data_IF_108511727106
#
_entry.id   IF_108511727106
#
_cell.length_a   1.000
_cell.length_b   1.000
_cell.length_c   1.000
_cell.angle_alpha   90.00
_cell.angle_beta   90.00
_cell.angle_gamma   90.00
#
_symmetry.space_group_name_H-M   'P 1'
#
loop_
_entity.id
_entity.type
_entity.pdbx_description
1 polymer ?
#
# COMPACT_ATOMS: atom_id res chain seq x y z
N UNK A 1 3.79 -3.75 21.33
CA UNK A 1 4.59 -4.65 21.85
C UNK A 1 4.47 -6.00 20.88
N UNK A 2 3.37 -6.31 20.27
CA UNK A 2 2.65 -7.12 19.67
C UNK A 2 3.48 -7.58 18.21
N UNK A 3 3.96 -6.16 17.71
CA UNK A 3 4.50 -5.80 16.58
C UNK A 3 5.88 -6.65 16.63
N UNK A 4 6.75 -6.35 17.27
CA UNK A 4 8.01 -6.57 17.67
C UNK A 4 8.37 -7.86 18.34
N UNK A 5 7.38 -8.15 19.21
CA UNK A 5 7.48 -9.76 19.40
C UNK A 5 7.66 -10.93 18.98
N UNK A 6 6.68 -10.29 17.48
CA UNK A 6 6.76 -11.42 16.00
C UNK A 6 8.07 -11.42 15.28
N UNK A 7 8.48 -10.17 15.35
CA UNK A 7 9.49 -9.97 14.19
C UNK A 7 10.84 -10.56 15.26
N UNK A 8 10.62 -10.34 16.12
CA UNK A 8 11.88 -11.00 17.33
C UNK A 8 11.80 -12.36 17.33
N UNK A 9 10.87 -13.16 17.50
CA UNK A 9 10.53 -14.39 17.80
C UNK A 9 11.29 -15.27 16.19
N UNK A 10 10.87 -14.32 15.00
CA UNK A 10 10.77 -15.02 13.57
C UNK A 10 12.74 -14.80 13.60
N UNK A 11 13.61 -14.29 14.10
CA UNK A 11 15.08 -14.30 13.84
C UNK A 11 15.37 -13.43 13.17
N UNK A 12 14.79 -12.34 12.90
CA UNK A 12 15.12 -11.83 11.61
C UNK A 12 16.68 -10.83 12.57
N UNK A 13 17.31 -10.63 11.90
CA UNK A 13 18.93 -9.51 12.36
C UNK A 13 18.57 -8.18 12.13
N UNK A 14 17.96 -7.39 10.66
CA UNK A 14 17.55 -6.45 10.33
C UNK A 14 15.99 -6.34 10.38
N UNK A 15 15.86 -5.11 10.65
CA UNK A 15 13.81 -4.99 10.39
C UNK A 15 13.86 -3.67 9.84
N UNK A 16 13.15 -3.91 8.88
CA UNK A 16 12.27 -2.04 8.19
C UNK A 16 11.75 -2.47 8.51
N UNK A 17 10.42 -1.70 9.55
CA UNK A 17 9.41 -0.71 9.51
C UNK A 17 8.98 -0.11 9.10
N UNK A 18 7.32 -0.41 8.22
CA UNK A 18 6.91 0.71 7.82
C UNK A 18 5.73 0.90 8.47
N UNK A 19 5.63 2.52 8.98
CA UNK A 19 4.84 2.98 9.99
C UNK A 19 3.83 3.59 9.22
N UNK A 20 2.68 4.05 9.98
CA UNK A 20 1.51 4.31 8.14
C UNK A 20 1.04 5.29 9.64
N UNK A 21 1.02 6.51 8.81
CA UNK A 21 0.18 7.74 9.84
C UNK A 21 -0.73 8.40 8.82
N UNK A 22 -1.83 8.47 9.31
CA UNK A 22 -3.20 9.57 8.64
C UNK A 22 -4.73 9.04 8.59
N UNK A 23 -5.15 9.21 7.94
CA UNK A 23 -6.92 8.63 8.33
C UNK A 23 -7.08 7.29 8.40
N UNK A 24 -6.27 6.56 6.91
CA UNK A 24 -6.32 5.31 7.25
C UNK A 24 -5.46 4.54 8.39
N UNK A 25 -4.85 5.04 9.17
CA UNK A 25 -4.00 4.09 10.09
C UNK A 25 -4.78 4.64 11.53
N UNK A 26 -3.79 3.95 12.28
CA UNK A 26 -3.92 3.62 13.51
C UNK A 26 -3.46 5.34 14.13
N UNK A 27 -2.44 5.68 13.71
CA UNK A 27 -1.74 6.93 14.58
C UNK A 27 -2.36 7.82 13.51
N UNK A 28 -2.89 8.83 13.88
CA UNK A 28 -3.49 10.02 13.22
C UNK A 28 -2.50 11.12 12.72
N UNK A 29 -1.89 11.18 14.01
CA UNK A 29 -0.86 12.26 13.55
C UNK A 29 1.06 12.08 13.03
N UNK A 30 1.53 13.28 12.99
CA UNK A 30 3.31 12.58 12.70
C UNK A 30 4.00 12.38 13.93
N UNK A 31 3.03 12.83 14.80
CA UNK A 31 3.90 12.99 16.90
C UNK A 31 4.00 11.33 16.98
N UNK A 32 2.08 10.88 16.93
CA UNK A 32 1.86 9.79 17.24
C UNK A 32 2.69 8.92 16.47
N UNK A 33 3.32 8.85 15.13
CA UNK A 33 3.56 8.14 14.49
C UNK A 33 5.12 7.80 14.65
N UNK A 34 5.92 8.83 14.85
CA UNK A 34 7.03 9.26 15.26
C UNK A 34 7.47 8.53 16.23
N UNK A 35 6.81 8.98 17.34
CA UNK A 35 6.60 8.30 18.66
C UNK A 35 6.85 6.37 18.51
N UNK A 36 5.85 6.46 17.91
CA UNK A 36 4.99 4.88 17.44
C UNK A 36 6.94 3.95 16.97
N UNK A 37 7.79 4.78 15.84
CA UNK A 37 8.53 4.55 15.07
C UNK A 37 9.88 3.98 16.06
N UNK A 38 9.81 5.40 16.91
CA UNK A 38 11.26 5.45 17.85
C UNK A 38 11.51 4.32 19.24
N UNK A 39 10.27 4.12 19.32
CA UNK A 39 9.39 2.77 20.56
C UNK A 39 10.04 1.38 19.80
N UNK A 40 9.38 1.39 18.83
CA UNK A 40 9.77 0.33 18.18
C UNK A 40 11.38 -0.18 17.69
N UNK A 41 11.90 0.81 17.14
CA UNK A 41 13.19 0.97 16.95
C UNK A 41 13.89 0.76 18.72
N UNK A 42 14.04 1.64 19.33
CA UNK A 42 14.68 1.75 20.73
C UNK A 42 14.11 -0.27 21.42
N UNK A 43 12.85 -0.47 21.16
CA UNK A 43 13.04 -2.31 21.31
C UNK A 43 13.97 -3.10 20.58
N UNK A 44 14.13 -2.93 19.45
CA UNK A 44 14.96 -3.78 18.23
C UNK A 44 16.10 -3.84 18.56
N UNK A 45 16.88 -2.03 19.29
CA UNK A 45 17.96 -1.92 19.19
C UNK A 45 18.38 -2.36 20.70
N UNK A 46 17.19 -2.36 21.63
CA UNK A 46 18.16 -3.35 22.79
C UNK A 46 17.67 -4.63 23.23
N UNK A 47 17.68 -5.50 21.92
CA UNK A 47 17.54 -6.79 21.79
C UNK A 47 19.06 -7.10 20.81
N UNK A 48 19.91 -5.62 20.18
CA UNK A 48 20.71 -6.28 19.32
C UNK A 48 20.14 -6.86 18.10
N UNK A 49 19.19 -5.55 17.25
CA UNK A 49 18.90 -6.24 15.73
C UNK A 49 19.26 -4.71 15.17
N UNK A 50 19.51 -4.79 14.01
CA UNK A 50 19.84 -3.57 13.20
C UNK A 50 18.52 -3.03 12.78
N UNK A 51 17.82 -1.15 13.12
CA UNK A 51 16.90 -1.06 12.45
C UNK A 51 16.00 -0.19 12.03
N UNK A 52 15.65 0.09 10.84
CA UNK A 52 15.07 0.99 10.64
C UNK A 52 13.56 1.26 10.26
N UNK A 53 12.64 2.72 10.57
CA UNK A 53 11.66 2.82 10.73
C UNK A 53 11.05 3.98 9.64
N UNK A 54 10.40 3.96 8.83
CA UNK A 54 10.14 4.43 7.78
C UNK A 54 8.78 5.16 8.11
N UNK A 55 8.15 6.25 8.28
CA UNK A 55 7.09 7.05 8.17
C UNK A 55 6.12 7.52 7.47
N UNK A 56 5.39 6.40 6.61
CA UNK A 56 4.84 7.04 5.92
C UNK A 56 3.41 7.41 5.55
N UNK A 57 2.79 7.74 4.30
CA UNK A 57 1.49 8.27 4.35
C UNK A 57 0.94 7.23 4.22
N UNK A 58 -0.90 7.24 4.83
CA UNK A 58 -1.88 6.67 4.80
C UNK A 58 -3.70 7.53 4.93
N UNK A 59 -3.06 8.78 4.57
CA UNK A 59 -4.14 9.55 4.52
C UNK A 59 -5.24 9.34 3.28
N UNK A 60 -4.34 8.59 2.22
CA UNK A 60 -4.79 8.33 0.48
C UNK A 60 -4.71 6.63 0.61
N UNK A 61 -5.07 5.62 0.00
CA UNK A 61 -4.55 4.73 -0.36
C UNK A 61 -3.20 4.68 -1.11
N UNK A 62 -2.18 3.70 -0.37
CA UNK A 62 -1.25 3.47 -1.25
C UNK A 62 -1.54 2.18 -2.47
N UNK A 63 -1.22 2.92 -3.54
CA UNK A 63 -1.95 1.97 -5.24
C UNK A 63 -3.04 2.60 -5.09
N UNK A 64 -3.43 1.84 -5.96
CA UNK A 64 -5.55 2.21 -6.77
C UNK A 64 -6.52 1.39 -6.12
N UNK A 65 -5.96 0.02 -5.78
CA UNK A 65 -6.55 -0.80 -5.53
C UNK A 65 -7.32 -1.17 -4.40
N UNK A 66 -8.34 -1.17 -3.37
CA UNK A 66 -8.77 -1.80 -2.01
C UNK A 66 -9.51 -2.22 -1.82
N UNK A 67 -9.13 -3.75 -1.65
CA UNK A 67 -9.80 -5.28 -1.94
C UNK A 67 -9.03 -6.36 -2.06
N UNK A 68 -9.50 -7.43 -2.12
CA UNK A 68 -8.56 -8.89 -1.91
C UNK A 68 -8.17 -8.95 -3.23
N UNK A 69 -9.04 -9.46 -4.19
CA UNK A 69 -8.66 -9.96 -5.44
C UNK A 69 -8.04 -8.64 -6.22
N UNK A 70 -8.50 -7.32 -6.23
CA UNK A 70 -8.15 -6.73 -6.86
C UNK A 70 -6.88 -5.80 -6.45
N UNK A 71 -5.90 -6.17 -5.22
CA UNK A 71 -4.91 -5.76 -5.01
C UNK A 71 -4.02 -6.87 -5.49
N UNK A 72 -4.50 -8.07 -4.79
CA UNK A 72 -3.36 -8.90 -5.65
C UNK A 72 -2.86 -8.53 -7.35
N UNK A 73 -4.02 -8.45 -8.13
CA UNK A 73 -3.93 -8.03 -9.40
C UNK A 73 -2.83 -6.42 -9.63
N UNK A 74 -3.05 -6.01 -8.81
CA UNK A 74 -2.28 -4.47 -8.74
C UNK A 74 -0.98 -5.28 -8.17
N UNK A 75 -0.81 -5.67 -7.74
CA UNK A 75 0.83 -6.22 -7.20
C UNK A 75 1.19 -7.06 -8.47
N UNK A 76 0.59 -7.86 -9.00
CA UNK A 76 1.25 -8.45 -10.10
C UNK A 76 1.17 -7.70 -11.05
N UNK A 77 0.22 -6.63 -11.52
CA UNK A 77 1.20 -5.49 -12.76
C UNK A 77 2.02 -4.89 -12.30
N UNK A 78 2.40 -4.65 -10.63
CA UNK A 78 3.44 -3.72 -10.24
C UNK A 78 4.77 -4.56 -10.11
N UNK A 79 4.65 -6.16 -10.15
CA UNK A 79 5.28 -7.47 -10.07
C UNK A 79 6.27 -7.78 -12.04
N UNK A 80 5.08 -7.19 -12.59
CA UNK A 80 5.42 -7.13 -14.19
C UNK A 80 6.61 -5.87 -14.88
N UNK A 81 6.39 -4.93 -13.86
CA UNK A 81 7.04 -3.34 -14.17
C UNK A 81 6.01 -2.69 -14.53
N UNK A 82 4.98 -2.74 -14.19
CA UNK A 82 4.13 -1.66 -14.23
C UNK A 82 3.10 -1.20 -12.88
N UNK A 83 1.69 -1.40 -12.81
CA UNK A 83 0.76 -0.56 -11.75
C UNK A 83 1.39 0.87 -11.34
N UNK A 84 0.49 0.72 -10.24
CA UNK A 84 0.95 2.78 -9.91
C UNK A 84 2.23 3.31 -9.15
N UNK A 85 2.30 4.23 -10.01
CA UNK A 85 3.54 4.90 -9.47
C UNK A 85 3.99 4.72 -7.99
N UNK A 86 2.86 5.11 -7.09
CA UNK A 86 3.12 5.43 -5.45
C UNK A 86 3.65 4.28 -5.03
N UNK A 87 2.61 3.26 -5.27
CA UNK A 87 3.08 1.43 -4.78
C UNK A 87 4.77 1.14 -4.94
N UNK A 88 5.06 1.69 -6.49
CA UNK A 88 6.63 0.92 -7.54
C UNK A 88 7.23 2.02 -6.23
N UNK A 89 7.15 3.17 -6.26
CA UNK A 89 7.98 4.22 -5.51
C UNK A 89 8.32 3.66 -3.94
N UNK A 90 6.85 3.32 -3.16
CA UNK A 90 7.34 2.94 -1.87
C UNK A 90 8.01 1.47 -1.81
N UNK A 91 7.47 0.82 -2.37
CA UNK A 91 8.24 -0.72 -2.23
C UNK A 91 9.54 -0.50 -3.09
N UNK A 92 9.90 0.27 -3.63
CA UNK A 92 11.42 0.54 -4.00
C UNK A 92 12.58 1.12 -2.79
N UNK A 93 11.59 2.29 -2.26
CA UNK A 93 12.15 2.37 -1.07
C UNK A 93 12.71 1.50 -0.03
N UNK A 94 10.90 0.56 0.95
CA UNK A 94 11.31 -0.01 1.00
C UNK A 94 12.76 -1.23 1.49
N UNK A 95 12.29 -1.11 -0.48
CA UNK A 95 13.61 -2.97 -0.16
C UNK A 95 15.05 -2.01 -0.25
N UNK A 96 15.26 -0.55 -0.86
CA UNK A 96 16.48 -0.24 -0.59
C UNK A 96 17.16 0.05 0.71
N UNK A 97 15.80 0.49 1.48
CA UNK A 97 16.58 -0.19 3.48
C UNK A 97 16.73 -1.34 4.03
N UNK A 98 15.58 -2.41 3.10
CA UNK A 98 16.18 -3.79 3.31
C UNK A 98 17.25 -4.11 3.05
N UNK A 99 17.69 -4.23 1.60
CA UNK A 99 19.12 -4.23 1.08
C UNK A 99 20.54 -3.61 1.79
N UNK A 100 20.32 -2.16 2.30
CA UNK A 100 21.31 -1.18 3.65
C UNK A 100 21.61 -2.42 4.59
N UNK A 101 20.33 -2.74 5.24
CA UNK A 101 20.50 -3.96 6.35
C UNK A 101 21.16 -4.92 6.16
N UNK A 102 20.93 -5.71 4.79
CA UNK A 102 21.63 -6.95 4.14
C UNK A 102 22.92 -6.85 4.27
N UNK A 103 23.80 -5.45 4.27
CA UNK A 103 24.90 -5.22 4.15
C UNK A 103 25.38 -5.25 2.57
N UNK A 104 24.19 -5.39 1.19
CA UNK A 104 24.79 -5.10 0.46
C UNK A 104 24.82 -3.86 0.08
N UNK A 105 23.66 -2.71 0.52
CA UNK A 105 24.05 -1.44 0.14
C UNK A 105 25.50 -0.92 0.66
N UNK A 106 25.91 -1.76 1.58
CA UNK A 106 27.18 -0.75 1.45
C UNK A 106 28.33 -1.24 -0.08
N UNK A 107 28.05 -2.01 -0.86
CA UNK A 107 28.74 -2.55 -1.33
C UNK A 107 28.32 -1.02 -3.01
N UNK A 108 27.40 -0.53 -2.99
CA UNK A 108 26.66 0.46 -3.48
C UNK A 108 26.94 1.73 -3.13
N UNK A 109 27.61 2.40 -3.00
CA UNK A 109 28.25 3.94 -2.55
C UNK A 109 27.01 4.83 -2.98
N UNK A 110 26.55 4.83 -3.89
CA UNK A 110 25.13 5.67 -4.95
C UNK A 110 23.84 5.33 -4.17
N UNK A 111 23.02 6.01 -3.55
CA UNK A 111 21.89 5.74 -3.55
C UNK A 111 20.91 5.31 -5.02
N UNK A 112 21.54 5.93 -6.31
CA UNK A 112 21.26 5.60 -7.59
C UNK A 112 21.13 4.56 -8.10
N UNK A 113 22.17 3.81 -7.76
CA UNK A 113 22.31 2.28 -8.33
C UNK A 113 21.39 1.62 -7.44
N UNK A 114 21.43 1.75 -6.54
CA UNK A 114 20.68 0.85 -5.94
C UNK A 114 19.26 0.65 -5.97
N UNK A 115 18.90 1.88 -6.53
CA UNK A 115 17.28 1.98 -6.76
C UNK A 115 17.30 1.33 -8.38
N UNK A 116 18.65 1.38 -9.53
CA UNK A 116 18.20 1.25 -10.80
C UNK A 116 18.43 -0.31 -10.46
N UNK A 117 18.97 -0.84 -9.40
CA UNK A 117 19.47 -2.47 -9.20
C UNK A 117 18.42 -2.83 -9.10
N UNK A 118 17.08 -2.36 -8.07
CA UNK A 118 15.84 -2.83 -7.67
C UNK A 118 15.20 -2.66 -8.99
N UNK A 119 14.94 -1.40 -9.29
CA UNK A 119 14.49 -1.39 -10.85
C UNK A 119 14.22 -2.50 -11.62
N UNK A 120 15.72 -2.58 -11.73
CA UNK A 120 16.02 -4.05 -13.34
C UNK A 120 15.62 -5.49 -12.48
N UNK A 121 15.42 -5.44 -11.04
CA UNK A 121 14.82 -6.85 -10.43
C UNK A 121 13.58 -6.63 -10.96
N UNK A 122 12.52 -5.52 -10.63
CA UNK A 122 10.98 -5.51 -10.75
C UNK A 122 11.21 -5.56 -12.45
N UNK A 123 11.78 -4.76 -12.80
CA UNK A 123 11.15 -4.38 -14.93
C UNK A 123 11.50 -5.88 -15.13
N UNK A 124 12.92 -6.86 -14.95
CA UNK A 124 13.31 -7.62 -15.51
C UNK A 124 12.73 -9.42 -14.80
N UNK A 125 11.42 -8.85 -14.21
CA UNK A 125 10.84 -9.99 -13.97
C UNK A 125 11.10 -11.13 -13.20
N UNK A 126 12.60 -10.95 -12.02
CA UNK A 126 13.12 -11.36 -11.38
C UNK A 126 11.96 -11.51 -9.85
N UNK A 127 11.55 -10.70 -9.65
CA UNK A 127 10.66 -9.85 -8.26
C UNK A 127 9.29 -10.91 -8.65
N UNK A 128 9.02 -10.99 -9.86
CA UNK A 128 7.66 -11.97 -10.40
C UNK A 128 7.69 -12.99 -9.88
N UNK A 129 9.44 -14.05 -10.78
CA UNK A 129 9.76 -15.00 -10.30
C UNK A 129 9.75 -15.57 -9.23
N UNK A 130 10.38 -14.57 -8.29
CA UNK A 130 10.14 -15.12 -6.68
C UNK A 130 8.76 -15.08 -5.88
N UNK A 131 8.01 -13.97 -6.17
CA UNK A 131 6.97 -14.03 -5.84
C UNK A 131 5.92 -15.53 -6.48
N UNK A 132 6.22 -16.38 -7.68
CA UNK A 132 5.62 -17.32 -7.93
C UNK A 132 6.43 -18.61 -7.13
N UNK A 133 7.32 -18.43 -6.79
CA UNK A 133 8.02 -19.44 -6.01
C UNK A 133 7.85 -19.26 -4.56
N UNK A 134 7.07 -18.22 -4.16
CA UNK A 134 6.37 -18.54 -2.68
C UNK A 134 4.88 -18.58 -2.54
N UNK A 135 4.47 -18.13 -3.85
CA UNK A 135 2.68 -18.90 -3.84
C UNK A 135 3.24 -20.66 -4.01
N UNK A 136 3.95 -20.81 -4.55
CA UNK A 136 4.20 -22.39 -5.12
C UNK A 136 4.25 -23.19 -3.60
N UNK A 137 5.21 -22.80 -3.13
CA UNK A 137 5.81 -23.20 -1.57
C UNK A 137 4.85 -23.28 -0.50
N UNK A 138 4.06 -22.11 -0.73
CA UNK A 138 2.78 -22.23 0.18
C UNK A 138 1.29 -23.39 -0.56
N UNK A 139 1.51 -24.14 -1.71
CA UNK A 139 0.35 -24.96 -2.21
C UNK A 139 -0.41 -23.71 -2.83
N UNK A 140 -0.24 -22.98 -2.99
CA UNK A 140 -1.03 -22.04 -3.92
C UNK A 140 -1.40 -22.07 -5.79
N UNK A 141 -2.50 -21.82 -6.28
CA UNK A 141 -2.57 -21.73 -7.78
C UNK A 141 -1.66 -20.95 -8.06
N UNK A 142 -0.33 -21.03 -9.02
CA UNK A 142 0.08 -20.48 -9.88
C UNK A 142 -0.15 -19.79 -11.01
N UNK A 143 -1.46 -20.68 -11.65
CA UNK A 143 -1.87 -20.11 -12.91
C UNK A 143 -2.44 -18.95 -12.96
N UNK A 144 -2.73 -18.52 -11.99
CA UNK A 144 -3.56 -16.76 -11.75
C UNK A 144 -2.40 -15.82 -11.75
N UNK A 145 -1.16 -16.04 -11.39
CA UNK A 145 0.11 -15.53 -11.68
C UNK A 145 0.26 -14.73 -13.15
N UNK A 146 -0.13 -15.90 -14.07
CA UNK A 146 -0.01 -15.65 -15.54
C UNK A 146 -1.46 -15.06 -16.14
N UNK A 147 -2.64 -15.52 -15.64
CA UNK A 147 -4.09 -15.39 -16.14
C UNK A 147 -4.73 -14.97 -15.22
N UNK A 148 -4.26 -13.63 -14.57
CA UNK A 148 -4.93 -12.99 -13.27
C UNK A 148 -6.67 -12.65 -14.16
N UNK A 149 -7.28 -12.50 -15.01
CA UNK A 149 -8.56 -13.21 -15.47
C UNK A 149 -9.08 -14.30 -14.97
N UNK A 150 -8.44 -15.68 -14.59
CA UNK A 150 -8.98 -16.18 -13.75
C UNK A 150 -9.62 -16.31 -12.31
N UNK A 151 -9.02 -15.04 -12.03
CA UNK A 151 -10.07 -14.47 -10.69
C UNK A 151 -11.09 -14.25 -11.11
N UNK A 152 -12.28 -14.32 -9.90
CA UNK A 152 -13.17 -13.80 -9.92
C UNK A 152 -13.94 -12.50 -10.14
N UNK A 153 -14.15 -11.96 -11.06
CA UNK A 153 -14.76 -10.76 -11.20
C UNK A 153 -16.10 -10.21 -10.55
N UNK A 154 -16.42 -8.50 -10.45
CA UNK A 154 -17.43 -8.69 -9.85
C UNK A 154 -18.33 -8.28 -10.70
N UNK A 155 -19.78 -9.13 -10.49
CA UNK A 155 -20.91 -8.67 -11.44
C UNK A 155 -21.41 -7.08 -11.97
N UNK A 156 -21.17 -6.22 -10.57
CA UNK A 156 -21.18 -5.07 -10.93
C UNK A 156 -20.06 -4.01 -11.02
N UNK A 157 -19.75 -3.48 -12.13
CA UNK A 157 -18.45 -2.56 -12.54
C UNK A 157 -19.13 -1.25 -12.70
N UNK A 158 -18.77 -0.58 -12.02
CA UNK A 158 -19.74 1.19 -12.34
C UNK A 158 -18.48 2.03 -11.49
N UNK A 159 -18.24 3.38 -12.13
CA UNK A 159 -17.18 4.17 -12.57
C UNK A 159 -18.14 5.42 -11.79
N UNK A 160 -17.52 6.46 -11.11
CA UNK A 160 -17.67 7.36 -10.74
C UNK A 160 -16.84 8.88 -11.48
N UNK A 161 -17.37 9.75 -11.72
CA UNK A 161 -16.60 10.54 -12.88
C UNK A 161 -16.72 12.60 -11.62
N UNK A 162 -15.76 13.06 -12.22
CA UNK A 162 -15.46 14.36 -12.10
C UNK A 162 -17.08 15.13 -12.30
N UNK A 163 -17.60 15.64 -11.66
CA UNK A 163 -18.90 16.23 -12.10
C UNK A 163 -18.65 17.76 -12.28
N UNK A 164 -16.72 18.30 -11.84
CA UNK A 164 -16.72 19.59 -12.35
C UNK A 164 -14.84 19.89 -12.63
N UNK A 165 -14.30 20.72 -13.18
CA UNK A 165 -13.14 20.56 -12.91
C UNK A 165 -12.20 21.27 -11.58
N UNK A 166 -11.29 21.09 -11.21
CA UNK A 166 -11.16 21.14 -9.74
C UNK A 166 -9.12 20.30 -9.98
N UNK A 167 -9.12 19.70 -8.73
CA UNK A 167 -8.16 19.17 -8.01
C UNK A 167 -8.34 18.07 -7.03
N UNK A 168 -8.12 17.16 -6.54
CA UNK A 168 -8.44 16.28 -5.91
C UNK A 168 -8.14 16.66 -4.70
N UNK A 169 -8.73 17.31 -3.43
CA UNK A 169 -8.46 17.94 -2.33
C UNK A 169 -7.91 16.56 -1.25
N UNK A 170 -8.95 15.44 -1.28
CA UNK A 170 -9.06 14.30 -0.46
C UNK A 170 -9.27 12.90 -1.11
N UNK A 171 -8.60 12.02 -0.43
CA UNK A 171 -8.66 10.51 -0.90
C UNK A 171 -8.27 9.90 0.37
N UNK A 172 -9.49 10.08 0.91
CA UNK A 172 -9.78 9.21 2.61
C UNK A 172 -10.09 7.93 2.53
N UNK A 173 -8.26 7.19 2.81
CA UNK A 173 -7.95 6.15 2.96
C UNK A 173 -9.37 4.79 4.08
N UNK A 174 -9.39 5.80 5.11
CA UNK A 174 -10.46 5.10 6.27
C UNK A 174 -11.80 5.08 5.30
N UNK A 175 -12.42 5.97 4.70
CA UNK A 175 -13.70 6.49 4.12
C UNK A 175 -13.63 5.26 3.12
N UNK A 176 -12.53 5.13 2.15
CA UNK A 176 -12.38 4.43 1.14
C UNK A 176 -12.43 2.81 1.36
N UNK A 177 -11.92 2.53 2.69
CA UNK A 177 -11.51 0.69 2.83
C UNK A 177 -12.45 0.71 3.11
N UNK A 178 -13.85 1.72 4.57
CA UNK A 178 -15.17 1.60 4.53
C UNK A 178 -16.05 1.43 3.27
N UNK A 179 -15.95 2.05 2.26
CA UNK A 179 -16.23 1.42 1.46
C UNK A 179 -16.24 0.06 0.71
N UNK A 180 -15.11 -0.60 1.00
CA UNK A 180 -14.54 -1.59 0.12
C UNK A 180 -14.94 -2.97 1.25
N UNK A 181 -15.30 -2.42 2.78
CA UNK A 181 -15.83 -3.35 3.91
C UNK A 181 -17.23 -3.65 3.69
N UNK A 182 -18.27 -1.83 3.03
CA UNK A 182 -19.32 -2.42 2.81
C UNK A 182 -19.74 -3.20 1.45
N UNK A 183 -19.25 -3.11 0.64
CA UNK A 183 -19.29 -3.75 -0.46
C UNK A 183 -18.82 -5.41 -0.31
N UNK A 184 -18.28 -5.76 0.68
CA UNK A 184 -18.05 -7.37 1.29
C UNK A 184 -16.73 -8.13 1.13
N UNK A 185 -15.67 -6.86 0.95
CA UNK A 185 -14.07 -7.43 1.17
C UNK A 185 -13.72 -7.26 2.66
N UNK A 186 -14.45 -7.30 3.36
CA UNK A 186 -14.15 -7.73 5.20
C UNK A 186 -15.24 -8.15 5.91
N UNK A 187 -14.88 -9.05 6.98
CA UNK A 187 -15.93 -9.67 7.52
C UNK A 187 -16.49 -9.07 8.93
N UNK A 188 -17.34 -8.92 8.86
CA UNK A 188 -18.38 -8.37 9.61
C UNK A 188 -18.01 -9.05 10.82
N UNK A 189 -17.83 -10.12 11.06
CA UNK A 189 -17.63 -10.86 12.43
C UNK A 189 -16.76 -11.97 11.93
N UNK A 190 -16.19 -13.04 13.55
CA UNK A 190 -15.45 -14.00 12.80
C UNK A 190 -15.85 -15.18 12.54
N UNK A 191 -15.17 -15.50 11.47
CA UNK A 191 -16.01 -16.66 10.31
C UNK A 191 -16.69 -16.21 9.39
N UNK A 192 -17.14 -15.00 9.16
CA UNK A 192 -17.77 -14.66 8.12
C UNK A 192 -17.36 -15.17 6.94
N UNK A 193 -18.03 -15.07 6.27
CA UNK A 193 -17.13 -15.06 4.46
C UNK A 193 -17.15 -13.69 3.92
N UNK A 194 -15.97 -13.56 3.03
CA UNK A 194 -15.49 -12.46 1.97
C UNK A 194 -15.84 -12.41 0.58
N UNK A 195 -16.05 -11.88 0.16
CA UNK A 195 -16.53 -11.60 -1.27
C UNK A 195 -14.81 -11.13 -2.04
N UNK A 196 -14.36 -11.90 -1.98
CA UNK A 196 -12.84 -11.61 -2.60
C UNK A 196 -12.74 -10.53 -3.74
N UNK A 197 -13.79 -10.69 -4.69
CA UNK A 197 -13.80 -10.06 -5.95
C UNK A 197 -14.34 -8.66 -5.77
N UNK A 198 -14.55 -7.83 -4.70
CA UNK A 198 -15.25 -6.81 -4.49
C UNK A 198 -14.73 -6.08 -3.77
N UNK A 199 -14.69 -4.75 -3.82
CA UNK A 199 -13.74 -3.24 -4.21
C UNK A 199 -13.73 -2.31 -4.49
N UNK A 200 -12.74 -1.28 -4.15
CA UNK A 200 -13.08 -0.09 -5.35
C UNK A 200 -11.58 -0.08 -5.78
N UNK A 201 -11.90 0.80 -7.12
CA UNK A 201 -10.29 0.99 -7.87
C UNK A 201 -9.78 2.87 -7.80
N UNK A 202 -9.56 3.37 -7.10
CA UNK A 202 -9.11 5.32 -7.23
C UNK A 202 -8.25 5.15 -8.44
N UNK A 203 -8.99 6.44 -8.88
CA UNK A 203 -8.16 6.66 -10.24
C UNK A 203 -7.21 7.72 -10.30
N UNK A 204 -7.52 8.04 -9.21
CA UNK A 204 -6.81 9.83 -8.82
C UNK A 204 -6.70 10.01 -7.60
N UNK A 205 -5.45 10.67 -7.04
CA UNK A 205 -4.61 11.04 -6.10
C UNK A 205 -4.66 12.39 -5.90
N UNK A 206 -4.72 12.77 -4.06
CA UNK A 206 -4.36 14.45 -3.57
C UNK A 206 -3.87 15.12 -4.88
N UNK A 207 -3.85 15.97 -4.85
CA UNK A 207 -2.89 17.40 -6.12
C UNK A 207 -3.03 16.60 -7.35
N UNK A 208 -3.91 15.45 -7.77
CA UNK A 208 -3.99 15.69 -9.04
C UNK A 208 -4.86 16.54 -9.89
N UNK A 209 -4.73 17.41 -10.92
CA UNK A 209 -5.82 17.72 -11.84
C UNK A 209 -7.13 17.19 -12.22
N UNK A 210 -8.07 17.18 -12.27
CA UNK A 210 -9.35 16.66 -12.45
C UNK A 210 -9.91 17.48 -13.69
N UNK A 211 -11.11 17.24 -14.75
CA UNK A 211 -12.06 17.69 -15.35
C UNK A 211 -13.11 17.22 -15.39
N UNK A 212 -14.20 17.91 -15.41
CA UNK A 212 -15.43 17.10 -15.74
C UNK A 212 -15.74 16.11 -16.48
N UNK A 213 -15.95 15.20 -16.48
CA UNK A 213 -15.97 13.44 -16.84
C UNK A 213 -15.28 12.48 -16.63
N UNK A 214 -13.97 13.12 -16.14
CA UNK A 214 -12.69 11.99 -15.69
C UNK A 214 -12.97 11.06 -14.55
N UNK A 215 -12.42 9.66 -14.79
CA UNK A 215 -12.75 8.60 -13.52
C UNK A 215 -12.41 8.84 -12.34
N UNK A 216 -13.13 9.26 -11.60
CA UNK A 216 -11.94 9.13 -9.73
C UNK A 216 -12.24 7.84 -9.14
N UNK A 217 -13.19 6.71 -9.16
CA UNK A 217 -13.17 6.00 -8.35
C UNK A 217 -14.17 4.88 -9.03
N UNK A 218 -13.83 3.71 -9.18
CA UNK A 218 -14.33 2.35 -9.78
C UNK A 218 -15.12 1.71 -8.26
N UNK A 219 -16.55 1.23 -8.32
CA UNK A 219 -16.48 0.05 -7.57
C UNK A 219 -16.90 -1.27 -8.33
N UNK A 220 -16.57 -2.21 -7.25
CA UNK A 220 -16.46 -3.72 -7.74
C UNK A 220 -17.25 -4.23 -7.17
N UNK A 221 -18.64 -4.68 -7.26
CA UNK A 221 -19.91 -5.11 -6.47
C UNK A 221 -20.38 -6.21 -6.77
N UNK A 222 -20.80 -7.33 -5.82
CA UNK A 222 -21.99 -8.22 -6.59
C UNK A 222 -23.58 -8.23 -5.81
N UNK A 223 -23.76 -6.87 -4.95
CA UNK A 223 -24.78 -6.45 -4.45
C UNK A 223 -24.95 -5.07 -4.49
N UNK A 224 -26.44 -5.08 -5.17
CA UNK A 224 -26.76 -3.57 -5.67
C UNK A 224 -26.89 -2.93 -4.72
N UNK A 225 -27.47 -3.61 -3.15
CA UNK A 225 -28.15 -2.79 -2.18
C UNK A 225 -27.25 -2.29 -1.68
N UNK A 226 -25.70 -3.41 -1.42
CA UNK A 226 -24.19 -2.83 -0.73
C UNK A 226 -23.96 -1.73 -1.72
N UNK A 227 -23.88 -2.13 -2.88
CA UNK A 227 -23.24 -0.77 -3.67
C UNK A 227 -23.99 0.61 -3.25
N UNK A 228 -25.44 0.55 -3.69
CA UNK A 228 -26.33 1.74 -3.33
C UNK A 228 -25.43 2.50 -1.54
N UNK A 229 -25.44 1.58 -0.74
CA UNK A 229 -24.91 1.95 0.91
C UNK A 229 -23.62 2.33 0.55
N UNK A 230 -22.62 2.02 0.38
CA UNK A 230 -21.06 2.64 -0.80
C UNK A 230 -21.57 3.49 -1.30
N UNK A 231 -22.39 3.63 -2.09
CA UNK A 231 -22.14 5.33 -2.57
C UNK A 231 -22.38 6.12 -1.58
N UNK A 232 -23.21 5.81 -0.82
CA UNK A 232 -23.46 6.98 0.40
C UNK A 232 -22.33 7.33 1.02
N UNK A 233 -21.16 6.95 1.00
CA UNK A 233 -19.79 7.62 1.71
C UNK A 233 -18.81 8.19 0.83
N UNK A 234 -19.37 8.31 -0.24
CA UNK A 234 -18.43 9.28 -1.67
C UNK A 234 -18.03 10.48 -1.02
N UNK A 235 -19.02 11.35 -0.75
CA UNK A 235 -18.67 12.71 0.17
C UNK A 235 -18.00 12.64 1.35
N UNK A 236 -17.38 11.52 1.94
CA UNK A 236 -16.55 11.76 3.07
C UNK A 236 -15.55 10.78 2.61
N UNK A 237 -15.09 10.65 0.90
CA UNK A 237 -13.97 9.72 0.67
C UNK A 237 -13.44 10.67 -0.34
N UNK A 238 -14.26 11.57 -0.96
CA UNK A 238 -13.19 12.28 -2.42
C UNK A 238 -13.82 14.11 -2.04
N UNK A 239 -12.83 14.96 -2.14
CA UNK A 239 -12.98 15.80 -2.61
C UNK A 239 -12.66 16.58 -3.48
N UNK A 240 -12.80 17.31 -4.10
CA UNK A 240 -12.54 18.15 -5.51
C UNK A 240 -12.48 19.81 -5.02
N UNK A 241 -11.16 20.42 -5.13
CA UNK A 241 -10.83 21.81 -4.76
C UNK A 241 -10.99 22.72 -6.07
N UNK A 242 -11.74 23.85 -6.09
CA UNK A 242 -11.32 24.71 -7.26
C UNK A 242 -10.05 25.78 -6.85
N UNK A 243 -9.12 24.96 -6.24
CA UNK A 243 -7.53 25.26 -6.07
C UNK A 243 -6.96 24.00 -6.11
N UNK A 244 -5.62 24.95 -6.66
CA UNK A 244 -4.39 23.76 -6.64
C UNK A 244 -4.24 23.04 -5.11
N UNK A 245 -3.80 21.57 -5.17
CA UNK A 245 -3.58 21.16 -3.89
C UNK A 245 -2.27 20.68 -3.96
N UNK A 246 -1.53 20.48 -2.55
CA UNK A 246 -0.32 19.82 -3.09
C UNK A 246 -0.17 18.14 -2.63
N UNK A 247 0.55 17.78 -3.67
CA UNK A 247 0.57 16.42 -3.61
C UNK A 247 0.62 15.56 -2.38
N UNK A 248 0.26 14.86 -2.02
CA UNK A 248 0.96 13.69 -0.55
C UNK A 248 2.38 13.54 -0.81
N UNK A 249 3.52 13.90 0.62
CA UNK A 249 4.28 12.70 0.24
C UNK A 249 4.00 11.21 0.43
N UNK A 250 5.16 10.34 -0.06
CA UNK A 250 4.39 9.29 0.65
C UNK A 250 5.54 8.61 1.80
N UNK A 251 6.24 9.37 2.00
CA UNK A 251 7.30 9.23 3.31
C UNK A 251 7.14 10.78 4.10
N UNK A 252 6.97 10.98 4.83
CA UNK A 252 7.16 12.08 6.24
C UNK A 252 8.67 12.25 7.28
N UNK A 253 8.94 10.94 7.35
CA UNK A 253 10.28 10.01 8.13
C UNK A 253 11.13 9.40 7.92
N UNK A 254 12.48 8.70 8.55
CA UNK A 254 12.59 7.22 8.16
C UNK A 254 13.74 7.95 9.74
N UNK A 255 13.40 6.56 10.89
CA UNK A 255 14.26 6.57 12.17
C UNK A 255 15.36 5.55 11.90
N UNK A 256 16.65 5.70 11.95
CA UNK A 256 17.86 4.60 12.14
C UNK A 256 17.79 3.84 13.38
N UNK A 257 18.13 3.14 13.83
CA UNK A 257 18.60 2.61 15.12
C UNK A 257 19.72 3.23 15.01
N UNK A 258 20.34 2.96 16.72
CA UNK A 258 21.85 3.32 16.82
C UNK A 258 23.08 2.12 16.52
N UNK A 259 22.92 1.10 16.06
CA UNK A 259 23.42 0.09 15.68
C UNK A 259 23.39 0.41 13.64
N UNK A 260 22.93 0.90 13.67
CA UNK A 260 22.66 1.54 12.33
C UNK A 260 23.49 2.54 11.82
N UNK A 261 22.97 3.73 12.92
CA UNK A 261 24.06 4.90 12.85
C UNK A 261 25.52 4.93 13.02
N UNK A 262 26.15 3.77 13.65
CA UNK A 262 27.25 3.46 13.89
C UNK A 262 28.44 2.69 13.04
N UNK A 263 27.28 2.62 12.01
CA UNK A 263 27.93 1.90 10.73
C UNK A 263 28.20 2.75 9.65
#
# INVERSE_FOLDING_TARGET
SSIMSKKIAAGAHGIVLDVKVGSGAFMKTLDEANALAAAMVEIGDAVGRDMIACVSDMNQPLGEAVGNTLEVVEALDTLRGGGPDDLREHCIAIAAHMLALAGRGRDWTEPDAVRTLLINKLDGGEALATFRKLVEAQGGDTSVIDQPERFTAASIIETHHAERDGWIARADAEAIARMAFELGAGREKKGAPMDHAVGVVLHRKVGEQVRAGDPLLTWHANDAARLARCKALLAEALEISAQPVKPLPLFYDVLYGERVKAR
#
